data_IF_438774422999
#
_entry.id   IF_438774422999
#
_cell.length_a   1.000
_cell.length_b   1.000
_cell.length_c   1.000
_cell.angle_alpha   90.00
_cell.angle_beta   90.00
_cell.angle_gamma   90.00
#
_symmetry.space_group_name_H-M   'P 1'
#
loop_
_entity.id
_entity.type
_entity.pdbx_description
1 polymer ?
#
# COMPACT_ATOMS: atom_id res chain seq x y z
N UNK A 1 10.93 16.33 2.04
CA UNK A 1 9.44 16.54 2.19
C UNK A 1 9.31 16.28 0.59
N UNK A 2 8.06 15.69 0.35
CA UNK A 2 7.59 15.10 -0.87
C UNK A 2 7.52 16.40 -2.05
N UNK A 3 7.60 16.59 -3.13
CA UNK A 3 7.65 17.87 -4.05
C UNK A 3 7.14 17.20 -4.90
N UNK A 4 5.51 18.13 -4.72
CA UNK A 4 4.76 18.74 -5.14
C UNK A 4 4.71 19.42 -6.43
N UNK A 5 5.29 18.99 -7.17
CA UNK A 5 5.06 19.52 -8.92
C UNK A 5 4.06 19.21 -9.49
N UNK A 6 4.13 20.67 -10.71
CA UNK A 6 2.75 20.22 -11.46
C UNK A 6 2.58 18.88 -11.98
N UNK A 7 3.72 18.47 -12.84
CA UNK A 7 3.58 17.07 -13.19
C UNK A 7 3.36 16.04 -12.36
N UNK A 8 3.76 15.87 -11.04
CA UNK A 8 3.42 15.03 -10.20
C UNK A 8 1.65 15.18 -9.61
N UNK A 9 0.96 16.07 -9.86
CA UNK A 9 -0.32 16.51 -10.26
C UNK A 9 -0.62 16.23 -11.42
N UNK A 10 -0.09 16.25 -12.60
CA UNK A 10 -0.97 15.79 -13.64
C UNK A 10 -0.97 14.44 -13.28
N UNK A 11 -0.02 13.67 -13.20
CA UNK A 11 -0.14 11.91 -12.98
C UNK A 11 -1.55 11.63 -12.01
N UNK A 12 -1.34 12.38 -10.80
CA UNK A 12 -2.50 12.30 -10.01
C UNK A 12 -3.54 12.89 -10.89
N UNK A 13 -4.22 13.54 -11.62
CA UNK A 13 -5.36 13.75 -12.29
C UNK A 13 -5.30 12.70 -13.70
N UNK A 14 -4.63 12.21 -13.90
CA UNK A 14 -4.53 11.17 -14.90
C UNK A 14 -5.28 9.92 -14.28
N UNK A 15 -4.65 9.71 -13.40
CA UNK A 15 -5.22 8.38 -12.66
C UNK A 15 -7.02 8.27 -12.51
N UNK A 16 -7.54 9.48 -11.42
CA UNK A 16 -8.20 9.99 -10.89
C UNK A 16 -9.14 9.33 -12.16
N UNK A 17 -9.17 10.40 -13.26
CA UNK A 17 -9.86 10.08 -14.69
C UNK A 17 -10.27 8.46 -14.74
N UNK A 18 -9.63 7.72 -14.28
CA UNK A 18 -9.67 6.10 -14.59
C UNK A 18 -10.01 5.30 -13.46
N UNK A 19 -10.56 6.31 -12.37
CA UNK A 19 -11.52 5.24 -11.51
C UNK A 19 -12.85 5.36 -11.16
N UNK A 20 -13.53 4.47 -11.98
CA UNK A 20 -14.58 4.35 -11.87
C UNK A 20 -15.64 4.74 -10.65
N UNK A 21 -16.47 5.02 -10.96
CA UNK A 21 -17.54 5.87 -10.11
C UNK A 21 -16.84 6.57 -8.81
N UNK A 22 -16.20 7.47 -8.94
CA UNK A 22 -15.20 8.41 -8.07
C UNK A 22 -16.59 9.01 -7.72
N UNK A 23 -17.38 9.66 -8.05
CA UNK A 23 -18.27 10.79 -8.07
C UNK A 23 -19.28 9.53 -6.63
N UNK A 24 -18.70 8.84 -6.50
CA UNK A 24 -19.79 8.26 -4.78
C UNK A 24 -18.96 8.61 -3.48
N UNK A 25 -18.00 9.02 -3.76
CA UNK A 25 -17.00 10.10 -2.71
C UNK A 25 -17.40 11.31 -2.50
N UNK A 26 -18.41 11.71 -3.61
CA UNK A 26 -19.08 13.32 -3.08
C UNK A 26 -19.90 13.64 -1.85
N UNK A 27 -19.62 14.51 -1.34
CA UNK A 27 -20.22 15.05 0.11
C UNK A 27 -19.98 13.46 1.06
N UNK A 28 -19.00 12.60 0.89
CA UNK A 28 -18.71 11.60 2.03
C UNK A 28 -17.63 11.81 3.20
N UNK A 29 -17.56 11.40 3.73
CA UNK A 29 -16.63 11.60 4.67
C UNK A 29 -15.47 9.73 4.61
N UNK A 30 -14.72 10.09 5.12
CA UNK A 30 -13.72 9.08 4.79
C UNK A 30 -12.69 9.31 5.65
N UNK A 31 -12.31 8.00 6.51
CA UNK A 31 -11.05 7.70 7.24
C UNK A 31 -9.97 6.81 6.67
N UNK A 32 -8.82 7.53 6.88
CA UNK A 32 -7.37 7.00 6.41
C UNK A 32 -5.86 6.66 7.50
N UNK A 33 -6.34 5.66 7.98
CA UNK A 33 -5.23 5.08 9.40
C UNK A 33 -3.62 4.69 8.23
N UNK A 34 -2.83 5.12 9.02
CA UNK A 34 -1.53 4.95 7.95
C UNK A 34 -1.19 6.36 7.50
N UNK A 35 -2.36 7.17 7.23
CA UNK A 35 -2.03 7.96 6.31
C UNK A 35 -0.44 8.41 5.87
N UNK A 36 0.77 8.66 6.34
CA UNK A 36 1.85 8.98 6.23
C UNK A 36 2.77 7.93 5.78
N UNK A 37 2.20 6.90 5.01
CA UNK A 37 2.57 5.63 4.30
C UNK A 37 2.74 6.15 2.77
N UNK A 38 3.48 5.32 2.54
CA UNK A 38 2.94 5.10 0.72
C UNK A 38 1.98 5.20 0.41
N UNK A 39 1.57 4.07 0.67
CA UNK A 39 -0.03 3.82 -0.34
C UNK A 39 -1.27 4.62 0.17
N UNK A 40 -1.18 5.06 1.91
CA UNK A 40 -2.13 5.41 2.31
C UNK A 40 -2.48 7.01 1.77
N UNK A 41 -1.50 7.40 1.76
CA UNK A 41 -0.76 9.31 1.29
C UNK A 41 -1.58 9.04 -0.01
N UNK A 42 -0.71 8.39 -1.05
CA UNK A 42 -1.19 8.51 -2.31
C UNK A 42 -2.43 8.57 -2.26
N UNK A 43 -3.67 8.02 -1.83
CA UNK A 43 -5.16 7.55 -1.65
C UNK A 43 -5.79 9.16 -1.09
N UNK A 44 -5.19 9.27 0.35
CA UNK A 44 -5.02 11.50 0.34
C UNK A 44 -4.87 11.81 -0.56
N UNK A 45 -3.92 11.67 -1.35
CA UNK A 45 -3.66 13.11 -2.68
C UNK A 45 -4.70 13.16 -3.50
N UNK A 46 -5.05 11.56 -3.68
CA UNK A 46 -6.04 11.52 -4.79
C UNK A 46 -7.33 12.23 -4.48
N UNK A 47 -7.78 11.97 -2.84
CA UNK A 47 -8.85 12.66 -2.54
C UNK A 47 -8.94 14.62 -2.45
N UNK A 48 -7.98 14.60 -2.38
CA UNK A 48 -7.17 16.02 -2.34
C UNK A 48 -8.04 16.98 -3.08
N UNK A 49 -6.86 15.75 -4.11
CA UNK A 49 -7.11 16.40 -5.94
C UNK A 49 -8.40 16.54 -6.57
N UNK A 50 -9.07 16.01 -6.02
CA UNK A 50 -11.17 15.63 -6.33
C UNK A 50 -11.21 16.81 -5.15
N UNK A 51 -11.34 17.17 -4.15
CA UNK A 51 -11.88 18.19 -3.64
C UNK A 51 -11.44 19.39 -4.39
N UNK A 52 -10.06 19.82 -4.72
CA UNK A 52 -9.24 21.12 -4.76
C UNK A 52 -10.38 21.68 -6.46
N UNK A 53 -10.13 20.09 -7.63
CA UNK A 53 -10.67 20.71 -8.56
C UNK A 53 -11.98 20.64 -9.15
N UNK A 54 -12.49 19.76 -8.47
CA UNK A 54 -13.64 18.86 -8.52
C UNK A 54 -15.12 19.16 -7.75
N UNK A 55 -14.54 19.97 -6.81
CA UNK A 55 -15.12 20.33 -5.40
C UNK A 55 -16.34 19.12 -5.04
N UNK A 56 -15.33 17.99 -4.66
CA UNK A 56 -15.75 16.62 -4.10
C UNK A 56 -16.83 16.90 -2.90
N UNK A 57 -16.51 17.56 -2.09
CA UNK A 57 -16.84 17.97 -0.42
C UNK A 57 -16.60 16.68 0.09
N UNK A 58 -15.28 16.30 -0.41
CA UNK A 58 -15.06 15.04 0.95
C UNK A 58 -14.42 15.43 2.14
N UNK A 59 -14.93 15.00 3.65
CA UNK A 59 -14.79 14.99 4.54
C UNK A 59 -13.68 14.03 4.90
N UNK A 60 -12.38 14.76 4.53
CA UNK A 60 -10.89 13.55 5.02
C UNK A 60 -10.45 13.57 6.36
N UNK A 61 -10.32 12.46 7.08
CA UNK A 61 -9.82 12.31 8.24
C UNK A 61 -8.76 11.27 8.44
N UNK A 62 -7.52 11.74 8.74
CA UNK A 62 -6.13 11.25 8.93
C UNK A 62 -5.83 10.86 9.65
N UNK A 63 -5.58 9.62 9.90
CA UNK A 63 -5.07 8.97 11.19
C UNK A 63 -3.81 8.40 11.31
N UNK A 64 -3.16 8.93 12.87
CA UNK A 64 -1.74 8.83 12.86
C UNK A 64 -1.01 8.89 14.35
N UNK A 65 0.02 8.88 14.85
CA UNK A 65 0.35 8.64 15.70
C UNK A 65 1.07 10.17 16.39
N UNK A 66 1.61 11.10 15.43
CA UNK A 66 2.03 12.33 15.40
C UNK A 66 1.71 13.16 14.10
N UNK A 67 0.95 13.81 14.73
CA UNK A 67 0.27 15.37 13.85
C UNK A 67 1.97 15.72 13.48
N UNK A 68 2.50 16.55 13.96
CA UNK A 68 3.81 17.11 12.94
C UNK A 68 4.26 16.23 12.17
N UNK A 69 4.49 14.90 12.16
CA UNK A 69 4.89 13.37 11.06
C UNK A 69 3.52 14.22 9.80
N UNK A 70 2.71 14.20 10.44
CA UNK A 70 1.01 14.28 9.08
C UNK A 70 1.04 15.95 8.43
N UNK A 71 1.84 16.59 9.20
CA UNK A 71 1.94 18.06 8.73
C UNK A 71 2.86 17.98 8.02
N UNK A 72 4.41 17.51 8.15
CA UNK A 72 5.27 17.56 7.44
C UNK A 72 5.35 17.01 5.71
N UNK A 73 4.10 15.83 6.43
CA UNK A 73 4.16 14.68 5.20
C UNK A 73 3.15 15.72 3.93
N UNK A 74 2.07 16.21 4.48
CA UNK A 74 1.31 17.17 3.46
C UNK A 74 1.39 18.60 4.23
N UNK A 75 2.82 18.81 3.70
CA UNK A 75 2.91 20.21 4.19
C UNK A 75 2.05 21.41 3.26
N UNK A 76 1.71 20.94 2.31
CA UNK A 76 0.90 21.70 1.19
C UNK A 76 -0.59 21.75 1.41
N UNK A 77 -1.21 21.20 2.58
CA UNK A 77 -2.50 21.00 3.21
C UNK A 77 -2.50 21.20 4.40
N UNK A 78 -3.52 22.09 4.61
CA UNK A 78 -3.95 22.77 6.18
C UNK A 78 -4.82 22.40 6.77
N UNK A 79 -4.29 21.43 8.20
CA UNK A 79 -5.14 20.67 9.00
C UNK A 79 -6.19 21.53 9.18
N UNK A 80 -7.13 21.14 9.83
CA UNK A 80 -8.51 21.72 10.23
C UNK A 80 -9.30 22.15 8.56
N UNK A 81 -9.04 22.60 7.45
CA UNK A 81 -9.24 22.98 6.34
C UNK A 81 -9.26 21.90 5.64
N UNK A 82 -8.53 21.40 4.61
CA UNK A 82 -8.07 20.49 3.64
C UNK A 82 -8.15 18.91 4.28
N UNK A 83 -7.60 19.04 6.01
CA UNK A 83 -7.94 17.19 6.73
C UNK A 83 -7.99 18.02 7.58
N UNK A 84 -9.02 16.85 8.65
CA UNK A 84 -8.90 16.77 9.77
C UNK A 84 -8.21 15.50 10.18
N UNK A 85 -6.91 16.00 11.32
CA UNK A 85 -6.19 15.00 12.41
C UNK A 85 -6.65 14.17 12.73
N UNK A 86 -6.49 12.53 13.15
CA UNK A 86 -6.83 11.77 14.74
C UNK A 86 -6.00 11.41 15.06
N UNK A 87 -5.74 11.59 16.31
CA UNK A 87 -4.88 10.53 16.65
C UNK A 87 -5.04 8.98 16.88
N UNK A 88 -4.40 8.06 16.84
CA UNK A 88 -4.77 6.80 16.44
C UNK A 88 -3.02 6.18 16.36
N UNK A 89 -3.27 5.34 17.36
CA UNK A 89 -1.94 4.31 17.33
C UNK A 89 -2.66 3.11 17.40
N UNK A 90 -2.31 2.39 16.13
CA UNK A 90 -2.59 0.96 16.06
C UNK A 90 -2.27 -0.53 17.08
N UNK A 91 -1.06 -0.32 17.65
CA UNK A 91 -0.62 -0.77 18.32
C UNK A 91 -1.30 -0.72 19.92
N UNK A 92 -1.70 -0.26 20.14
CA UNK A 92 -2.53 -0.03 21.25
C UNK A 92 -3.95 -0.21 21.40
N UNK A 93 -5.11 0.31 19.91
CA UNK A 93 -6.24 0.24 19.53
C UNK A 93 -7.25 1.18 19.93
N UNK A 94 -6.71 2.02 20.26
CA UNK A 94 -7.55 3.71 20.82
C UNK A 94 -8.56 3.68 19.79
N UNK A 95 -9.49 4.32 21.31
CA UNK A 95 -10.88 4.25 20.58
C UNK A 95 -10.52 5.55 19.61
N UNK A 96 -11.71 5.38 18.75
CA UNK A 96 -11.88 6.31 17.58
C UNK A 96 -12.99 7.34 17.33
N UNK A 97 -13.28 8.39 17.75
CA UNK A 97 -14.96 8.95 17.93
C UNK A 97 -15.62 9.76 16.91
N UNK A 98 -15.32 9.39 15.99
CA UNK A 98 -15.85 9.94 14.63
C UNK A 98 -16.67 8.66 13.65
N UNK A 99 -17.42 9.13 13.38
CA UNK A 99 -18.52 8.20 12.11
C UNK A 99 -18.18 8.30 10.92
N UNK A 100 -17.14 8.09 10.00
CA UNK A 100 -17.17 8.00 8.71
C UNK A 100 -17.87 7.02 7.85
N UNK A 101 -17.87 7.66 6.98
CA UNK A 101 -18.77 6.92 5.92
C UNK A 101 -18.30 5.36 5.16
N UNK A 102 -17.09 5.98 4.88
CA UNK A 102 -15.47 5.18 4.71
C UNK A 102 -14.17 4.94 5.18
N UNK A 103 -13.76 3.74 5.74
CA UNK A 103 -12.49 3.73 6.43
C UNK A 103 -11.71 2.99 5.30
N UNK A 104 -10.23 3.52 5.31
CA UNK A 104 -8.89 3.03 4.71
C UNK A 104 -8.41 2.62 6.19
N UNK A 105 -8.06 1.37 6.12
CA UNK A 105 -7.35 0.89 7.18
C UNK A 105 -5.53 0.05 6.96
N UNK A 106 -4.68 1.27 6.79
CA UNK A 106 -3.25 0.88 6.28
C UNK A 106 -2.21 0.46 7.18
N UNK A 107 -2.87 1.01 8.38
CA UNK A 107 -1.65 1.08 9.56
C UNK A 107 -0.91 0.01 10.26
N UNK A 108 0.15 0.06 9.60
CA UNK A 108 0.98 -1.35 9.38
C UNK A 108 2.47 -1.68 9.27
N UNK A 109 3.41 -1.96 10.34
CA UNK A 109 4.92 -1.74 10.11
C UNK A 109 4.73 -2.83 8.29
N UNK A 110 5.73 -2.74 7.76
CA UNK A 110 5.64 -3.22 5.78
C UNK A 110 7.13 -3.81 5.36
N UNK A 111 8.23 -2.87 5.72
CA UNK A 111 9.18 -2.96 5.29
C UNK A 111 10.22 -4.17 6.26
N UNK A 112 10.99 -5.30 5.55
CA UNK A 112 11.65 -5.84 6.24
C UNK A 112 12.48 -5.42 7.73
N UNK A 113 13.20 -4.33 7.63
CA UNK A 113 14.05 -3.99 8.86
C UNK A 113 12.77 -3.90 9.90
N UNK A 114 11.70 -3.12 9.95
CA UNK A 114 10.71 -2.82 11.11
C UNK A 114 10.26 -4.03 11.70
N UNK A 115 10.01 -5.26 10.64
CA UNK A 115 9.50 -6.79 10.64
C UNK A 115 10.73 -7.45 11.22
N UNK A 116 11.68 -7.36 11.16
CA UNK A 116 12.44 -8.15 12.31
C UNK A 116 13.00 -7.37 13.04
N UNK A 117 12.55 -5.82 13.59
CA UNK A 117 13.04 -5.60 14.44
C UNK A 117 11.73 -5.13 15.83
N UNK A 118 10.59 -5.56 15.21
CA UNK A 118 9.46 -5.08 16.00
C UNK A 118 8.41 -5.76 15.17
N UNK A 119 8.67 -7.32 15.72
CA UNK A 119 7.36 -8.47 15.34
C UNK A 119 6.30 -8.02 16.05
N UNK A 120 6.32 -8.02 17.44
CA UNK A 120 5.00 -7.97 18.21
C UNK A 120 4.64 -6.80 18.00
N UNK A 121 5.05 -5.96 17.79
CA UNK A 121 4.21 -4.59 17.71
C UNK A 121 3.56 -4.73 15.75
N UNK A 122 4.42 -5.04 15.81
CA UNK A 122 3.47 -5.72 14.01
C UNK A 122 2.26 -6.57 13.94
N UNK A 123 2.38 -7.50 15.03
CA UNK A 123 1.08 -8.31 15.20
C UNK A 123 -0.09 -7.82 15.50
N UNK A 124 0.36 -6.47 16.92
CA UNK A 124 -0.22 -6.00 17.69
C UNK A 124 -1.13 -4.21 16.63
N UNK A 125 -0.09 -4.25 15.76
CA UNK A 125 -0.86 -3.25 14.58
C UNK A 125 -2.16 -3.69 13.69
N UNK A 126 -1.77 -5.13 13.53
CA UNK A 126 -2.87 -5.24 12.27
C UNK A 126 -3.87 -5.71 13.04
N UNK A 127 -3.65 -6.60 14.31
CA UNK A 127 -5.06 -7.35 15.06
C UNK A 127 -5.55 -5.91 15.90
N UNK A 128 -4.90 -5.74 16.65
CA UNK A 128 -5.61 -4.94 18.08
C UNK A 128 -6.31 -3.47 17.35
N UNK A 129 -5.26 -2.76 16.34
CA UNK A 129 -5.83 -1.66 15.61
C UNK A 129 -6.67 -1.93 14.64
N UNK A 130 -7.14 -2.96 13.81
CA UNK A 130 -7.97 -2.90 13.11
C UNK A 130 -9.43 -3.35 14.43
N UNK A 131 -9.63 -3.11 15.28
CA UNK A 131 -10.50 -3.88 16.31
C UNK A 131 -11.80 -2.53 16.37
N UNK A 132 -11.03 -1.39 16.74
CA UNK A 132 -11.98 -0.15 17.13
C UNK A 132 -12.25 0.01 15.69
N UNK A 133 -12.24 0.27 14.38
CA UNK A 133 -12.42 0.48 13.15
C UNK A 133 -13.53 -0.84 12.98
N UNK A 134 -13.56 -2.06 13.17
CA UNK A 134 -14.57 -2.84 13.18
C UNK A 134 -16.07 -2.52 14.02
N UNK A 135 -15.46 -2.15 15.54
CA UNK A 135 -16.52 -1.45 15.94
C UNK A 135 -16.94 -0.34 15.90
N UNK A 136 -16.71 0.55 15.34
CA UNK A 136 -17.12 1.93 14.12
C UNK A 136 -17.93 1.36 13.79
N UNK A 137 -17.89 -0.36 12.83
CA UNK A 137 -18.61 0.01 11.57
C UNK A 137 -19.81 -0.89 12.02
N UNK A 138 -19.94 -1.65 13.58
CA UNK A 138 -20.47 -2.23 14.28
C UNK A 138 -21.87 -1.49 14.40
N UNK A 139 -21.43 0.27 14.61
CA UNK A 139 -21.87 0.70 15.60
C UNK A 139 -23.05 1.64 14.60
N UNK A 140 -22.26 2.28 13.38
CA UNK A 140 -22.46 3.06 12.51
C UNK A 140 -22.64 1.56 11.19
N UNK A 141 -24.30 1.38 10.96
CA UNK A 141 -24.48 0.04 9.91
C UNK A 141 -23.99 0.75 8.20
N UNK A 142 -24.21 1.71 8.24
CA UNK A 142 -23.67 2.67 7.15
C UNK A 142 -21.93 2.55 6.28
N UNK A 143 -20.96 2.54 7.60
CA UNK A 143 -19.88 2.59 7.11
C UNK A 143 -19.22 1.44 6.60
N UNK A 144 -18.49 1.84 5.45
CA UNK A 144 -17.46 0.67 4.63
C UNK A 144 -16.41 0.29 5.29
N UNK A 145 -15.47 -0.50 5.67
CA UNK A 145 -14.23 -0.73 5.58
C UNK A 145 -13.44 -1.70 4.72
N UNK A 146 -12.20 -0.57 4.09
CA UNK A 146 -11.18 -1.42 3.37
C UNK A 146 -10.31 -1.89 3.85
N UNK A 147 -9.85 -2.45 4.20
CA UNK A 147 -8.37 -3.54 4.78
C UNK A 147 -7.30 -3.09 4.18
N UNK A 148 -6.31 -3.18 4.40
CA UNK A 148 -5.49 -2.94 3.53
C UNK A 148 -4.48 -4.47 4.17
N UNK A 149 -4.80 -5.25 3.08
CA UNK A 149 -3.43 -6.27 3.28
C UNK A 149 -2.34 -6.40 2.52
N UNK A 150 -1.69 -8.01 2.11
CA UNK A 150 -0.83 -7.69 1.13
C UNK A 150 -0.72 -9.51 0.58
N UNK A 151 -0.33 -9.16 -0.67
CA UNK A 151 0.07 -10.65 -1.38
C UNK A 151 0.79 -11.63 -0.24
N UNK A 152 1.86 -11.26 0.61
CA UNK A 152 2.01 -11.78 2.02
C UNK A 152 1.55 -13.13 2.41
N UNK A 153 -0.12 -12.55 2.17
CA UNK A 153 -1.15 -13.70 3.24
C UNK A 153 -1.24 -15.33 2.19
N UNK A 154 -0.51 -15.17 0.82
CA UNK A 154 -0.25 -16.29 0.18
C UNK A 154 0.45 -17.20 0.99
N UNK A 155 1.27 -16.76 1.47
CA UNK A 155 2.79 -17.78 1.47
C UNK A 155 3.68 -18.13 0.26
N UNK A 156 3.80 -19.78 0.75
CA UNK A 156 4.54 -19.95 -0.47
C UNK A 156 3.71 -21.45 -0.90
N UNK A 157 3.61 -21.28 -2.08
CA UNK A 157 2.78 -22.57 -3.37
C UNK A 157 4.11 -23.21 -3.90
N UNK A 158 3.63 -24.56 -4.24
CA UNK A 158 4.71 -25.26 -5.07
C UNK A 158 4.13 -25.19 -6.64
N UNK A 159 3.50 -24.29 -6.97
CA UNK A 159 2.75 -23.35 -8.42
C UNK A 159 3.59 -22.43 -9.18
N UNK A 160 4.31 -22.11 -10.21
CA UNK A 160 5.05 -21.08 -10.88
C UNK A 160 3.83 -20.02 -10.91
N UNK A 161 2.80 -20.38 -11.27
CA UNK A 161 1.48 -19.51 -11.00
C UNK A 161 1.27 -18.06 -10.43
N UNK A 162 0.80 -17.05 -10.85
CA UNK A 162 0.17 -15.81 -10.27
C UNK A 162 -0.66 -16.34 -9.46
N UNK A 163 -0.76 -15.97 -8.12
CA UNK A 163 -1.39 -16.12 -6.80
C UNK A 163 -2.83 -15.07 -7.44
N UNK A 164 -4.00 -16.44 -6.79
CA UNK A 164 -5.44 -15.87 -7.35
C UNK A 164 -6.14 -15.44 -5.99
N UNK A 165 -7.10 -14.68 -5.50
CA UNK A 165 -7.20 -14.92 -4.53
C UNK A 165 -7.96 -15.95 -3.34
N UNK A 166 -8.07 -16.70 -4.08
CA UNK A 166 -8.61 -18.39 -3.24
C UNK A 166 -7.48 -19.42 -3.18
N UNK A 167 -5.91 -18.67 -3.28
CA UNK A 167 -4.68 -19.43 -3.50
C UNK A 167 -4.28 -19.26 -1.93
N UNK A 168 -3.67 -20.36 -1.33
CA UNK A 168 -3.20 -20.33 0.55
C UNK A 168 -2.07 -21.29 0.17
N UNK A 169 -0.47 -20.85 0.47
CA UNK A 169 0.45 -21.79 0.82
C UNK A 169 0.96 -21.88 2.27
N UNK A 170 2.14 -22.03 2.14
CA UNK A 170 2.59 -22.37 3.28
C UNK A 170 3.38 -21.06 4.15
N UNK A 171 3.20 -20.97 5.60
CA UNK A 171 3.99 -19.76 6.21
C UNK A 171 4.36 -20.40 7.34
N UNK A 172 5.92 -20.80 7.59
CA UNK A 172 6.13 -20.90 8.75
C UNK A 172 6.11 -19.78 9.93
N UNK A 173 5.06 -20.68 10.66
CA UNK A 173 3.96 -19.53 11.71
C UNK A 173 4.93 -19.44 13.39
N UNK A 174 6.76 -20.53 13.75
CA UNK A 174 7.28 -20.08 14.18
C UNK A 174 8.52 -19.43 14.11
N UNK A 175 8.53 -18.72 12.67
CA UNK A 175 9.69 -18.03 12.44
C UNK A 175 9.03 -16.82 12.58
N UNK A 176 9.80 -15.75 13.23
CA UNK A 176 9.34 -14.61 13.75
C UNK A 176 8.82 -13.77 12.87
N UNK A 177 9.58 -14.11 11.59
CA UNK A 177 9.15 -12.99 10.16
C UNK A 177 7.81 -13.46 9.64
N UNK A 178 7.21 -14.45 10.05
CA UNK A 178 6.21 -14.58 10.24
C UNK A 178 4.52 -13.88 10.70
N UNK A 179 5.49 -12.88 11.53
CA UNK A 179 4.47 -11.60 12.02
C UNK A 179 3.43 -11.35 11.28
N UNK A 180 4.07 -10.30 9.92
CA UNK A 180 3.21 -9.59 8.87
C UNK A 180 2.38 -10.53 8.73
N UNK A 181 2.40 -11.85 7.80
CA UNK A 181 1.45 -12.44 6.95
C UNK A 181 0.52 -13.55 7.39
N UNK A 182 1.16 -13.81 9.09
CA UNK A 182 0.04 -14.66 9.88
C UNK A 182 -0.45 -13.48 10.64
N UNK A 183 -0.37 -11.98 10.81
CA UNK A 183 -1.08 -11.17 11.38
C UNK A 183 -1.81 -10.61 10.59
N UNK A 184 -1.65 -10.73 9.47
CA UNK A 184 -2.86 -9.95 8.20
C UNK A 184 -3.51 -11.10 7.91
N UNK A 185 -3.31 -12.59 7.72
CA UNK A 185 -4.04 -13.73 7.81
C UNK A 185 -5.38 -13.46 8.98
N UNK A 186 -4.76 -13.34 10.29
CA UNK A 186 -5.64 -13.00 11.19
C UNK A 186 -6.58 -11.87 10.65
N UNK A 187 -6.52 -11.09 10.38
CA UNK A 187 -7.34 -10.09 10.39
C UNK A 187 -8.22 -9.90 9.53
N UNK A 188 -7.85 -10.43 7.99
CA UNK A 188 -8.89 -10.78 7.11
C UNK A 188 -9.81 -12.28 7.81
N UNK A 189 -9.78 -12.61 8.49
CA UNK A 189 -10.68 -13.42 9.04
C UNK A 189 -11.23 -12.52 10.51
N UNK A 190 -10.75 -11.82 11.02
CA UNK A 190 -11.25 -11.11 11.95
C UNK A 190 -12.65 -10.21 11.45
N UNK A 191 -12.19 -9.50 9.96
CA UNK A 191 -12.96 -8.79 9.23
C UNK A 191 -14.19 -9.94 8.86
N UNK A 192 -14.22 -10.73 8.49
CA UNK A 192 -15.26 -12.21 7.87
C UNK A 192 -15.63 -12.51 9.22
N UNK A 193 -15.21 -12.61 10.37
CA UNK A 193 -15.92 -12.93 11.34
C UNK A 193 -17.16 -11.67 11.57
N UNK A 194 -16.23 -10.41 11.37
CA UNK A 194 -17.41 -9.85 12.23
C UNK A 194 -18.72 -9.23 11.32
N UNK A 195 -18.29 -9.71 10.14
CA UNK A 195 -19.55 -9.44 9.09
C UNK A 195 -20.08 -11.01 9.30
N UNK A 196 -19.78 -12.00 9.82
CA UNK A 196 -20.65 -12.96 9.93
C UNK A 196 -21.86 -12.67 11.29
N UNK A 197 -21.24 -12.14 12.41
CA UNK A 197 -22.01 -11.96 13.51
C UNK A 197 -22.52 -10.71 13.73
N UNK A 198 -22.13 -9.38 13.05
CA UNK A 198 -22.47 -8.33 13.18
C UNK A 198 -23.05 -7.60 11.96
N UNK A 199 -22.68 -8.40 10.76
CA UNK A 199 -23.38 -7.59 9.20
C UNK A 199 -22.15 -6.55 8.91
N UNK A 200 -21.18 -6.02 9.15
CA UNK A 200 -20.46 -5.30 8.69
C UNK A 200 -20.42 -5.43 7.44
N UNK A 201 -20.30 -4.16 6.71
CA UNK A 201 -19.87 -4.24 5.15
C UNK A 201 -18.16 -3.64 5.53
N UNK A 202 -17.84 -4.86 4.79
CA UNK A 202 -15.80 -4.69 4.51
C UNK A 202 -15.32 -5.26 2.94
N UNK A 203 -14.38 -4.62 2.91
CA UNK A 203 -13.48 -5.24 1.51
C UNK A 203 -11.98 -5.23 2.05
N UNK A 204 -11.92 -6.19 1.09
CA UNK A 204 -9.98 -6.45 1.06
C UNK A 204 -9.10 -5.64 -0.02
N UNK A 205 -7.79 -5.32 -0.17
CA UNK A 205 -7.03 -5.65 -0.66
C UNK A 205 -5.47 -6.28 -0.46
N UNK A 206 -5.30 -7.01 -1.73
CA UNK A 206 -3.70 -7.29 -1.40
C UNK A 206 -2.62 -7.13 -2.30
N UNK A 207 -2.26 -6.27 -1.82
CA UNK A 207 -1.62 -5.49 -2.51
C UNK A 207 -0.38 -6.32 -3.19
N UNK A 208 0.44 -6.42 -3.82
CA UNK A 208 1.85 -7.04 -4.46
C UNK A 208 3.15 -5.88 -4.11
N UNK A 209 4.47 -5.72 -4.70
CA UNK A 209 5.23 -4.85 -4.47
C UNK A 209 5.10 -3.13 -4.68
N UNK A 210 4.49 -2.60 -3.54
CA UNK A 210 4.12 -1.20 -4.52
C UNK A 210 5.28 -0.24 -3.84
N UNK A 211 6.04 0.48 -5.25
CA UNK A 211 6.77 1.15 -5.14
C UNK A 211 6.06 3.05 -5.90
N UNK A 212 6.93 3.82 -5.85
CA UNK A 212 6.98 4.88 -6.13
C UNK A 212 7.43 6.11 -5.39
N UNK A 213 7.29 7.70 -5.41
CA UNK A 213 8.22 8.97 -5.14
C UNK A 213 7.96 8.78 -3.51
N UNK A 214 6.65 8.30 -3.14
CA UNK A 214 6.62 9.06 -1.63
C UNK A 214 6.99 6.93 -0.71
N UNK A 215 8.09 6.91 -0.83
CA UNK A 215 8.87 6.20 -0.65
C UNK A 215 9.66 6.72 0.85
N UNK A 216 9.19 6.41 2.17
CA UNK A 216 9.90 6.93 3.30
C UNK A 216 11.85 6.22 3.47
N UNK A 217 12.59 7.34 3.61
CA UNK A 217 13.86 6.65 3.68
C UNK A 217 14.69 6.02 5.02
N UNK A 218 13.54 5.61 5.62
CA UNK A 218 13.80 4.19 6.15
C UNK A 218 13.71 2.93 5.53
N UNK A 219 12.58 3.01 4.33
CA UNK A 219 11.91 1.86 3.76
C UNK A 219 13.24 0.92 3.17
N UNK A 220 13.71 -0.19 3.65
CA UNK A 220 14.69 -0.75 3.22
C UNK A 220 14.19 -2.35 2.54
N UNK A 221 13.23 -2.00 1.83
CA UNK A 221 12.43 -2.96 0.45
C UNK A 221 14.05 -2.58 -0.85
N UNK A 222 13.85 -3.52 -1.57
CA UNK A 222 15.13 -3.15 -2.97
C UNK A 222 14.59 -2.40 -3.90
N UNK A 223 13.12 -2.00 -3.99
CA UNK A 223 12.81 -0.84 -4.99
C UNK A 223 12.96 0.66 -4.11
N UNK A 224 12.95 0.62 -2.88
CA UNK A 224 13.33 1.93 -2.30
C UNK A 224 14.78 2.19 -2.40
N UNK A 225 15.87 0.66 -2.30
CA UNK A 225 17.29 0.82 -2.16
C UNK A 225 17.42 1.31 -3.17
N UNK A 226 17.07 0.58 -4.40
CA UNK A 226 17.75 1.00 -5.77
C UNK A 226 17.16 2.10 -6.37
N UNK A 227 16.13 2.89 -5.93
CA UNK A 227 15.47 4.31 -6.57
C UNK A 227 16.75 5.01 -5.60
N UNK A 228 16.58 5.25 -4.60
CA UNK A 228 17.12 5.93 -3.97
C UNK A 228 19.08 6.07 -4.29
N UNK A 229 19.46 4.72 -4.65
CA UNK A 229 21.31 5.13 -5.25
C UNK A 229 20.75 5.30 -6.51
N UNK A 230 20.11 5.07 -7.33
CA UNK A 230 20.00 5.60 -8.77
C UNK A 230 19.92 7.04 -8.97
N UNK A 231 19.03 7.87 -8.33
CA UNK A 231 19.02 9.30 -7.31
C UNK A 231 20.23 10.01 -7.22
N UNK A 232 20.85 9.04 -6.13
CA UNK A 232 22.36 9.39 -6.18
C UNK A 232 23.38 9.73 -7.40
N UNK A 233 23.75 8.98 -8.39
CA UNK A 233 24.13 8.55 -9.41
C UNK A 233 24.89 7.55 -8.93
N UNK A 234 24.80 6.83 -8.48
CA UNK A 234 25.24 5.80 -7.90
C UNK A 234 24.79 4.09 -7.97
N UNK A 235 25.55 3.44 -8.01
CA UNK A 235 25.43 1.85 -8.67
C UNK A 235 24.32 1.36 -8.23
N UNK A 236 23.55 0.37 -8.62
CA UNK A 236 22.91 -0.42 -8.06
C UNK A 236 23.54 -1.84 -7.91
N UNK A 237 23.41 -1.75 -6.27
CA UNK A 237 23.78 -3.15 -5.96
C UNK A 237 23.07 -4.15 -5.55
N UNK A 238 23.29 -5.35 -6.66
CA UNK A 238 22.19 -6.61 -6.09
C UNK A 238 22.92 -7.60 -5.27
N UNK A 239 22.55 -8.13 -4.37
CA UNK A 239 23.36 -9.34 -3.43
C UNK A 239 22.69 -10.44 -3.85
N UNK A 240 22.06 -10.72 -4.79
CA UNK A 240 21.57 -12.06 -5.34
C UNK A 240 21.41 -12.13 -6.86
N UNK A 241 20.78 -12.93 -7.50
CA UNK A 241 21.29 -13.04 -8.93
C UNK A 241 19.53 -12.19 -9.32
N UNK A 242 18.32 -12.17 -8.42
CA UNK A 242 17.35 -11.78 -9.06
C UNK A 242 15.84 -11.93 -9.44
N UNK A 243 16.08 -13.13 -9.40
CA UNK A 243 15.43 -14.18 -10.50
C UNK A 243 14.11 -13.94 -9.89
N UNK A 244 13.76 -13.62 -8.66
CA UNK A 244 12.64 -13.96 -7.70
C UNK A 244 11.30 -13.25 -8.76
N UNK A 245 9.79 -13.41 -9.51
CA UNK A 245 9.43 -12.65 -9.69
C UNK A 245 8.31 -12.10 -8.82
N UNK A 246 7.83 -10.87 -9.04
CA UNK A 246 7.06 -10.00 -8.29
C UNK A 246 6.34 -9.27 -9.02
N UNK A 247 4.85 -8.70 -8.76
CA UNK A 247 3.82 -7.77 -9.50
C UNK A 247 4.60 -6.12 -8.29
N UNK A 248 5.52 -5.55 -9.43
CA UNK A 248 5.29 -4.53 -9.04
C UNK A 248 4.23 -3.19 -9.61
N UNK A 249 3.76 -2.54 -8.64
CA UNK A 249 2.89 -1.79 -8.73
C UNK A 249 3.11 -0.29 -8.44
N UNK A 250 2.82 1.01 -9.30
CA UNK A 250 3.29 1.87 -8.74
C UNK A 250 2.37 3.08 -7.75
N UNK A 251 2.73 3.52 -7.19
CA UNK A 251 1.98 4.10 -5.75
C UNK A 251 0.44 4.62 -6.43
N UNK A 252 0.69 5.35 -6.86
CA UNK A 252 -0.93 6.08 -7.95
C UNK A 252 -1.70 4.60 -8.20
N UNK A 253 -1.39 3.89 -9.12
CA UNK A 253 -2.01 2.73 -9.53
C UNK A 253 -2.12 2.16 -8.41
N UNK A 254 -1.81 1.83 -7.32
CA UNK A 254 -2.37 1.36 -6.18
C UNK A 254 -3.85 1.89 -5.73
N UNK A 255 -3.38 3.34 -5.61
CA UNK A 255 -4.26 4.45 -5.15
C UNK A 255 -5.61 4.43 -5.16
N UNK A 256 -5.65 4.35 -6.96
CA UNK A 256 -6.79 4.15 -7.40
C UNK A 256 -7.58 2.88 -7.63
N UNK A 257 -6.76 2.25 -7.17
CA UNK A 257 -7.07 0.50 -6.85
C UNK A 257 -7.88 0.10 -6.33
N UNK A 258 -7.12 0.83 -4.42
CA UNK A 258 -7.69 1.16 -3.86
C UNK A 258 -9.04 1.77 -3.39
N UNK A 259 -9.52 2.92 -3.69
CA UNK A 259 -10.46 3.64 -4.21
C UNK A 259 -11.31 2.78 -4.64
N UNK A 260 -11.08 2.11 -6.09
CA UNK A 260 -12.21 1.29 -6.92
C UNK A 260 -12.53 0.16 -6.57
N UNK A 261 -12.32 -0.52 -5.44
CA UNK A 261 -12.48 -1.39 -4.33
C UNK A 261 -13.34 -1.22 -3.03
N UNK A 262 -12.91 -0.47 -3.13
CA UNK A 262 -13.50 0.96 -1.44
C UNK A 262 -15.35 1.15 -2.19
N UNK A 263 -15.27 1.76 -3.42
CA UNK A 263 -16.44 1.59 -3.84
C UNK A 263 -17.45 0.33 -4.46
N UNK A 264 -16.90 -0.11 -5.33
CA UNK A 264 -17.50 -1.16 -6.22
C UNK A 264 -16.94 -2.54 -6.01
N UNK A 265 -16.01 -2.83 -4.75
CA UNK A 265 -15.68 -4.46 -4.37
C UNK A 265 -16.94 -5.01 -3.87
N UNK A 266 -17.01 -6.30 -3.90
CA UNK A 266 -18.56 -6.78 -3.13
C UNK A 266 -18.19 -6.59 -1.80
N UNK A 267 -18.92 -6.90 -0.81
CA UNK A 267 -18.42 -6.88 0.52
C UNK A 267 -18.32 -8.09 0.99
N UNK A 268 -17.20 -8.87 1.62
CA UNK A 268 -16.88 -9.37 2.20
C UNK A 268 -15.51 -10.11 1.43
N UNK A 269 -15.01 -9.65 0.54
CA UNK A 269 -14.13 -10.18 -0.71
C UNK A 269 -13.27 -9.26 -0.43
N UNK A 270 -11.73 -10.35 -1.16
CA UNK A 270 -10.51 -9.58 -0.93
C UNK A 270 -10.44 -9.66 -2.44
N UNK A 271 -9.72 -9.15 -3.04
CA UNK A 271 -9.12 -8.24 -4.53
C UNK A 271 -7.67 -7.71 -4.37
N UNK A 272 -6.87 -8.84 -5.59
CA UNK A 272 -5.31 -8.57 -5.72
C UNK A 272 -5.15 -7.28 -6.17
N UNK A 273 -4.12 -6.78 -5.93
CA UNK A 273 -3.56 -5.09 -6.61
C UNK A 273 -2.53 -5.50 -7.47
N UNK A 274 -2.22 -6.02 -8.41
CA UNK A 274 -1.73 -6.04 -9.65
C UNK A 274 -1.52 -5.17 -10.79
N UNK A 275 -0.72 -4.73 -11.39
CA UNK A 275 -0.66 -4.23 -12.75
C UNK A 275 -0.03 -5.39 -13.70
N UNK A 276 -0.54 -5.75 -14.41
CA UNK A 276 -0.20 -6.68 -15.17
C UNK A 276 1.39 -6.70 -15.77
N UNK A 277 1.15 -5.76 -16.48
CA UNK A 277 2.42 -5.23 -17.49
C UNK A 277 3.34 -4.68 -16.12
N UNK A 278 3.39 -4.93 -15.39
CA UNK A 278 4.48 -5.03 -14.33
C UNK A 278 4.76 -5.99 -12.81
N UNK A 279 4.73 -6.84 -14.14
CA UNK A 279 5.07 -8.67 -13.53
C UNK A 279 6.90 -8.69 -14.19
N UNK A 280 7.31 -8.55 -13.16
CA UNK A 280 8.98 -8.33 -13.53
C UNK A 280 9.64 -9.15 -12.32
N UNK A 281 10.74 -9.64 -12.42
CA UNK A 281 11.56 -10.11 -11.76
C UNK A 281 12.42 -8.94 -10.95
N UNK A 282 12.99 -9.01 -9.78
CA UNK A 282 13.65 -7.79 -9.08
C UNK A 282 14.84 -7.71 -9.91
N UNK A 283 15.51 -8.40 -10.57
CA UNK A 283 16.64 -8.20 -11.83
C UNK A 283 16.53 -7.01 -13.05
N UNK A 284 15.23 -7.18 -13.37
CA UNK A 284 14.47 -6.58 -14.42
C UNK A 284 14.03 -5.39 -13.59
N UNK A 285 13.54 -4.98 -12.62
CA UNK A 285 13.62 -3.92 -11.89
C UNK A 285 14.48 -2.92 -11.91
N UNK A 286 15.80 -3.50 -11.40
CA UNK A 286 16.95 -3.61 -11.32
C UNK A 286 17.29 -2.20 -12.26
N UNK A 287 17.58 -3.25 -13.62
CA UNK A 287 18.18 -3.17 -15.00
C UNK A 287 17.29 -1.66 -15.43
N UNK A 288 16.24 -1.83 -15.32
CA UNK A 288 15.08 -0.54 -15.85
C UNK A 288 15.18 1.22 -15.25
N UNK A 289 15.64 0.61 -13.68
CA UNK A 289 15.88 1.88 -12.84
C UNK A 289 17.43 2.33 -13.00
N UNK A 290 18.39 1.37 -13.36
CA UNK A 290 19.73 1.71 -13.76
C UNK A 290 19.92 2.73 -15.13
N UNK A 291 19.06 2.02 -16.26
CA UNK A 291 18.81 2.38 -17.62
C UNK A 291 18.12 3.76 -17.36
N UNK A 292 17.07 4.19 -16.65
CA UNK A 292 16.63 5.68 -16.27
C UNK A 292 17.87 6.39 -15.94
N UNK A 293 18.19 5.99 -14.83
CA UNK A 293 19.60 6.89 -13.95
C UNK A 293 20.38 6.88 -14.45
N UNK A 294 20.60 6.05 -15.95
CA UNK A 294 22.44 6.05 -16.59
C UNK A 294 23.20 5.86 -15.22
N UNK A 295 22.93 4.68 -14.54
CA UNK A 295 23.68 3.82 -13.45
C UNK A 295 23.86 2.41 -14.12
N UNK A 296 24.96 1.57 -13.31
CA UNK A 296 25.24 0.47 -13.39
C UNK A 296 24.41 -0.67 -12.50
N UNK A 297 24.30 -2.11 -12.99
CA UNK A 297 23.60 -2.85 -11.57
C UNK A 297 25.32 -3.64 -11.87
N UNK A 298 25.51 -3.59 -10.33
CA UNK A 298 26.58 -4.65 -9.77
C UNK A 298 26.24 -5.80 -8.99
N UNK A 299 27.03 -6.77 -8.49
CA UNK A 299 26.87 -7.86 -8.18
C UNK A 299 28.06 -7.87 -7.01
N UNK A 300 26.85 -8.11 -5.82
CA UNK A 300 27.61 -8.67 -4.60
C UNK A 300 27.53 -9.59 -4.06
N UNK A 301 28.51 -10.51 -3.28
CA UNK A 301 27.63 -11.64 -2.21
C UNK A 301 26.64 -11.05 -0.74
N UNK A 302 26.00 -11.43 -0.81
CA UNK A 302 25.10 -11.17 0.47
C UNK A 302 25.94 -11.51 1.54
N UNK A 303 25.50 -11.27 2.65
CA UNK A 303 26.08 -11.89 4.35
C UNK A 303 24.69 -12.63 4.56
N UNK A 304 25.64 -13.77 5.42
CA UNK A 304 24.46 -14.59 6.13
C UNK A 304 23.44 -14.39 6.99
N UNK A 305 23.53 -12.87 7.15
CA UNK A 305 22.31 -12.15 7.97
C UNK A 305 21.49 -11.63 7.00
N UNK A 306 21.41 -11.30 5.74
CA UNK A 306 20.88 -10.27 5.12
C UNK A 306 19.77 -11.45 3.94
N UNK A 307 20.99 -12.63 3.56
CA UNK A 307 20.16 -14.02 2.87
C UNK A 307 18.99 -14.41 4.22
N UNK A 308 19.13 -14.21 5.64
CA UNK A 308 17.91 -14.39 6.90
C UNK A 308 16.47 -13.42 6.02
N UNK A 309 16.97 -12.46 6.12
CA UNK A 309 15.63 -11.50 5.54
C UNK A 309 14.74 -11.35 4.47
N UNK A 310 15.63 -12.43 3.48
CA UNK A 310 14.79 -12.22 2.38
C UNK A 310 13.36 -13.19 2.12
N UNK A 311 12.16 -12.45 1.89
CA UNK A 311 11.44 -13.19 0.81
C UNK A 311 11.58 -14.77 -0.08
N UNK A 312 11.20 -15.84 0.97
CA UNK A 312 11.46 -17.02 0.33
C UNK A 312 10.32 -17.74 -0.75
N UNK A 313 9.71 -16.59 -1.37
CA UNK A 313 8.91 -17.52 -2.47
C UNK A 313 9.77 -16.64 -3.91
N UNK A 314 9.63 -17.88 -4.32
CA UNK A 314 10.30 -17.35 -5.95
C UNK A 314 9.87 -16.74 -7.03
N UNK A 315 8.26 -16.70 -6.89
CA UNK A 315 7.36 -15.98 -7.46
C UNK A 315 6.43 -15.47 -6.66
N UNK A 316 6.00 -14.73 -6.57
CA UNK A 316 4.92 -13.20 -5.74
C UNK A 316 4.08 -12.85 -6.64
N UNK A 317 4.15 -13.05 -8.06
CA UNK A 317 3.37 -12.27 -8.98
C UNK A 317 1.81 -12.92 -8.44
N UNK A 318 0.54 -11.72 -8.89
CA UNK A 318 -0.41 -11.63 -8.54
C UNK A 318 -1.64 -11.60 -9.84
N UNK A 319 -2.54 -12.32 -9.99
CA UNK A 319 -3.47 -12.30 -10.51
C UNK A 319 -4.37 -11.35 -10.58
N UNK A 320 -4.88 -10.51 -11.10
CA UNK A 320 -5.83 -8.75 -11.22
C UNK A 320 -6.86 -9.07 -11.54
N UNK A 321 -7.90 -10.19 -12.43
CA UNK A 321 -8.45 -10.25 -13.47
C UNK A 321 -10.02 -9.88 -12.49
N UNK A 322 -10.10 -10.10 -11.22
CA UNK A 322 -10.98 -9.85 -10.27
C UNK A 322 -11.02 -8.24 -10.29
N UNK A 323 -10.10 -7.81 -9.80
CA UNK A 323 -9.73 -6.09 -9.66
C UNK A 323 -10.38 -5.93 -11.42
N UNK A 324 -9.63 -5.95 -12.23
CA UNK A 324 -9.99 -5.15 -13.76
C UNK A 324 -11.72 -5.64 -13.71
N UNK A 325 -12.17 -6.32 -13.54
CA UNK A 325 -13.36 -6.50 -13.52
C UNK A 325 -14.76 -5.56 -13.00
N UNK A 326 -13.84 -5.15 -12.23
CA UNK A 326 -14.50 -3.61 -11.63
C UNK A 326 -14.36 -2.61 -12.31
N UNK A 327 -13.57 -2.21 -13.45
CA UNK A 327 -13.26 -1.12 -14.41
C UNK A 327 -11.99 -0.87 -14.45
N UNK A 328 -11.34 -1.41 -13.19
CA UNK A 328 -9.88 -0.52 -13.19
C UNK A 328 -8.89 -1.23 -13.70
N UNK A 329 -7.63 -0.13 -14.63
CA UNK A 329 -6.66 -0.79 -15.07
C UNK A 329 -5.56 0.18 -14.56
N UNK A 330 -4.22 -0.86 -14.64
CA UNK A 330 -3.17 0.14 -14.42
C UNK A 330 -2.52 1.00 -15.58
N UNK A 331 -2.55 2.15 -15.16
CA UNK A 331 -1.95 3.54 -15.98
C UNK A 331 -0.60 3.28 -16.50
N UNK A 332 0.46 3.14 -15.60
CA UNK A 332 2.02 3.03 -15.04
C UNK A 332 2.57 1.49 -15.24
N UNK A 333 3.12 1.68 -16.71
CA UNK A 333 3.82 0.62 -16.74
C UNK A 333 5.47 0.75 -16.01
N UNK A 334 6.15 -0.45 -16.24
CA UNK A 334 7.17 -0.48 -15.71
C UNK A 334 8.55 1.04 -15.78
N UNK A 335 8.53 1.44 -17.27
CA UNK A 335 9.30 2.36 -17.40
C UNK A 335 9.07 4.10 -17.02
N UNK A 336 7.51 3.77 -17.04
CA UNK A 336 7.30 5.36 -16.84
C UNK A 336 7.14 5.10 -15.37
N UNK A 337 6.50 4.65 -14.55
CA UNK A 337 6.33 4.42 -12.91
C UNK A 337 8.03 4.72 -12.51
N UNK A 338 8.85 4.39 -12.94
CA UNK A 338 10.28 3.71 -12.49
C UNK A 338 10.91 5.01 -12.77
N UNK A 339 10.54 6.02 -14.31
CA UNK A 339 11.10 7.21 -14.91
C UNK A 339 10.27 8.62 -13.59
N UNK A 340 9.08 8.35 -13.35
CA UNK A 340 8.20 9.10 -12.60
C UNK A 340 9.30 9.54 -10.86
N UNK A 341 9.39 8.08 -10.43
CA UNK A 341 10.15 7.92 -9.24
C UNK A 341 11.32 8.13 -9.14
N UNK A 342 12.33 8.02 -10.35
CA UNK A 342 13.70 8.69 -10.23
C UNK A 342 13.29 10.28 -10.53
N UNK A 343 12.75 10.84 -11.21
CA UNK A 343 12.86 12.24 -11.83
C UNK A 343 12.58 13.05 -10.10
N UNK A 344 11.16 12.50 -8.97
CA UNK A 344 10.86 13.39 -7.81
C UNK A 344 11.96 12.97 -6.50
N UNK A 345 12.87 12.06 -7.14
CA UNK A 345 14.07 11.53 -5.95
C UNK A 345 15.22 12.75 -6.60
N UNK A 346 15.45 12.94 -8.06
CA UNK A 346 16.49 13.53 -8.14
C UNK A 346 15.96 15.45 -8.18
N UNK A 347 15.10 15.73 -7.75
CA UNK A 347 14.61 17.09 -7.69
C UNK A 347 14.99 17.71 -6.41
N UNK A 348 15.73 16.47 -5.64
CA UNK A 348 15.94 16.81 -4.08
C UNK A 348 17.72 16.50 -3.66
#
# INVERSE_FOLDING_TARGET
MVNYSDDYWKDVREVLECVPHVEKLYNKSILITGATGMICSSVAELLFELNRNEGANIKIYLAGRSLHRMQHRFYCFTEGVDYTYVEYDATSGNAINILPDFIIHGASPADPASLAKQPVETIYSNIIGLKPLLELCKIEKGTRLLYVSSSEVYGKKDSPDPYKELDYGYVDILNPRACYPSSKRASETLCAAYKQEHGIDFVIVRPGHIYGPTITDSDSRASAQFSRLAAQGKDIVMKSAGTQLRSYTYAMDCASAIITVLLDGNSGEAYNISNPDTIVSIRELAECIAEVARVNVVFEQASSKEQKSYNMMDNSSLYSKKLESLGWRGLFNMERGVFETYKFYKMY
#
